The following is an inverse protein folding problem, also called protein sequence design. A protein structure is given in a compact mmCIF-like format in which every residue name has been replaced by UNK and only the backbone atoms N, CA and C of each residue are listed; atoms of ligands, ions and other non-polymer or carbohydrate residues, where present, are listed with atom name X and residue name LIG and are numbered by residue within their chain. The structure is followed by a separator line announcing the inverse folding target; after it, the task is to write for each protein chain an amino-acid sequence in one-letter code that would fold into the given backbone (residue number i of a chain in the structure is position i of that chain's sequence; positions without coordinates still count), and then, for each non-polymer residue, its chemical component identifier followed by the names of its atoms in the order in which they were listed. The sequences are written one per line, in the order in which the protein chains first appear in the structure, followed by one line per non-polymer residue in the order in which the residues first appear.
data_IF_025544576193
#
_entry.id   IF_025544576193
#
_cell.length_a   1.000
_cell.length_b   1.000
_cell.length_c   1.000
_cell.angle_alpha   90.00
_cell.angle_beta   90.00
_cell.angle_gamma   90.00
#
_symmetry.space_group_name_H-M   'P 1'
#
loop_
_entity.id
_entity.type
_entity.pdbx_description
1 polymer ?
#
# COMPACT_ATOMS: atom_id res chain seq x y z
N UNK A 1 4.93 12.03 26.49
CA UNK A 1 4.64 12.28 24.78
C UNK A 1 4.06 10.57 24.33
N UNK A 2 3.36 10.36 24.98
CA UNK A 2 2.31 8.94 24.71
C UNK A 2 1.53 8.83 23.51
N UNK A 3 1.60 9.94 22.56
CA UNK A 3 0.61 10.06 21.60
C UNK A 3 1.58 9.00 20.40
N UNK A 4 0.57 8.07 19.81
CA UNK A 4 0.85 7.56 18.64
C UNK A 4 1.55 7.82 17.52
N UNK A 5 2.35 7.68 16.97
CA UNK A 5 3.75 8.01 15.97
C UNK A 5 2.62 8.32 14.50
N UNK A 6 2.38 9.59 13.91
CA UNK A 6 1.62 9.81 13.19
C UNK A 6 1.99 9.43 11.76
N UNK A 7 3.18 8.99 11.57
CA UNK A 7 3.65 8.46 10.57
C UNK A 7 4.88 7.59 10.56
N UNK A 8 5.99 6.80 9.77
CA UNK A 8 7.18 6.15 9.93
C UNK A 8 8.59 7.31 10.61
N UNK A 9 8.25 8.26 9.82
CA UNK A 9 9.30 9.14 9.92
C UNK A 9 9.52 9.07 11.29
N UNK A 10 8.43 9.51 11.73
CA UNK A 10 7.99 10.86 13.21
C UNK A 10 8.30 9.45 14.16
N UNK A 11 7.48 8.13 14.03
CA UNK A 11 8.02 6.83 14.70
C UNK A 11 9.46 5.87 14.78
N UNK A 12 10.40 6.86 13.97
CA UNK A 12 11.56 6.15 13.70
C UNK A 12 12.72 7.34 14.60
N UNK A 13 12.02 8.80 14.41
CA UNK A 13 12.79 9.37 15.17
C UNK A 13 12.53 9.31 16.72
N UNK A 14 11.36 8.55 17.27
CA UNK A 14 10.98 8.54 18.09
C UNK A 14 11.91 6.87 19.19
N UNK A 15 12.10 6.33 17.93
CA UNK A 15 13.19 5.27 18.19
C UNK A 15 14.25 5.67 18.59
N UNK A 16 15.13 6.41 17.58
CA UNK A 16 16.54 7.15 17.93
C UNK A 16 16.57 7.42 19.14
N UNK A 17 15.40 8.71 19.52
CA UNK A 17 15.49 9.45 21.15
C UNK A 17 15.83 8.42 21.82
N UNK A 18 14.65 7.34 22.02
CA UNK A 18 14.56 6.24 22.96
C UNK A 18 15.68 5.85 23.25
N UNK A 19 16.81 5.33 21.79
CA UNK A 19 17.91 4.52 21.84
C UNK A 19 18.87 5.73 22.70
N UNK A 20 19.25 6.64 22.64
CA UNK A 20 19.87 7.75 23.22
C UNK A 20 19.56 8.00 24.62
N UNK A 21 18.18 7.74 25.11
CA UNK A 21 17.71 8.07 26.26
C UNK A 21 18.24 6.16 26.80
N UNK A 22 18.24 4.93 26.78
CA UNK A 22 18.58 3.85 27.03
C UNK A 22 20.04 3.54 27.17
N UNK A 23 21.26 4.85 26.29
CA UNK A 23 22.67 4.38 26.08
C UNK A 23 22.84 3.43 25.66
N UNK A 24 22.25 2.76 24.75
CA UNK A 24 22.18 1.69 23.40
C UNK A 24 22.09 2.15 22.21
N UNK A 25 22.16 3.88 22.25
CA UNK A 25 22.56 4.08 20.50
C UNK A 25 23.68 3.56 19.69
N UNK A 26 24.92 3.61 20.38
CA UNK A 26 26.07 2.80 19.31
C UNK A 26 25.97 1.78 19.29
N UNK A 27 25.36 0.90 19.97
CA UNK A 27 25.05 -0.64 19.75
C UNK A 27 23.67 -0.49 18.72
N UNK A 28 22.93 0.51 17.74
CA UNK A 28 21.89 0.39 16.63
C UNK A 28 22.31 1.11 15.56
N UNK A 29 21.07 0.07 14.99
CA UNK A 29 20.90 0.16 13.54
C UNK A 29 20.67 1.47 12.98
N UNK A 30 19.89 2.39 14.18
CA UNK A 30 19.10 3.29 14.25
C UNK A 30 19.78 4.70 13.88
N UNK A 31 20.20 5.19 12.71
CA UNK A 31 20.54 6.68 12.46
C UNK A 31 19.77 7.54 11.25
N UNK A 32 19.81 8.45 11.56
CA UNK A 32 19.13 9.51 10.28
C UNK A 32 19.90 8.88 8.61
N UNK A 33 21.09 8.58 8.12
CA UNK A 33 21.28 8.13 7.34
C UNK A 33 21.01 6.45 7.38
N UNK A 34 20.36 5.38 7.85
CA UNK A 34 19.87 4.95 7.65
C UNK A 34 17.74 5.17 7.34
N UNK A 35 17.52 6.03 8.12
CA UNK A 35 16.22 6.39 8.05
C UNK A 35 16.23 7.15 6.53
N UNK A 36 16.83 7.74 6.15
CA UNK A 36 16.90 8.25 4.82
C UNK A 36 17.12 7.01 4.18
N UNK A 37 17.84 5.99 3.68
CA UNK A 37 17.72 5.31 2.83
C UNK A 37 16.60 4.04 3.10
N UNK A 38 16.06 3.86 4.42
CA UNK A 38 14.92 2.94 4.26
C UNK A 38 13.62 3.99 3.43
N UNK A 39 13.55 5.37 3.90
CA UNK A 39 12.44 6.30 3.40
C UNK A 39 12.44 5.85 1.77
N UNK A 40 13.95 6.64 1.04
CA UNK A 40 14.25 5.97 -0.29
C UNK A 40 13.72 4.50 -0.20
N UNK A 41 14.31 3.48 -0.09
CA UNK A 41 13.62 2.56 -0.51
C UNK A 41 12.48 1.68 -0.36
N UNK A 42 11.76 2.64 0.52
CA UNK A 42 10.33 2.49 0.78
C UNK A 42 9.61 2.94 -0.57
N UNK A 43 10.01 4.33 -0.79
CA UNK A 43 9.29 5.32 -1.91
C UNK A 43 9.56 4.49 -3.20
N UNK A 44 11.08 3.94 -3.66
CA UNK A 44 10.98 3.44 -4.54
C UNK A 44 10.85 2.85 -5.04
N UNK A 45 11.10 1.50 -4.29
CA UNK A 45 10.04 0.19 -4.56
C UNK A 45 8.85 0.23 -4.62
N UNK A 46 8.18 1.00 -3.59
CA UNK A 46 6.66 0.75 -3.82
C UNK A 46 6.31 1.86 -4.98
N UNK A 47 6.79 2.72 -5.37
CA UNK A 47 6.35 3.31 -6.64
C UNK A 47 6.61 2.45 -7.58
N UNK A 48 7.29 1.40 -7.90
CA UNK A 48 7.57 1.22 -9.15
C UNK A 48 6.48 -0.57 -9.35
N UNK A 49 6.76 -0.76 -7.67
CA UNK A 49 5.97 -2.22 -7.69
C UNK A 49 4.30 -1.55 -8.14
N UNK A 50 3.97 -0.43 -7.14
CA UNK A 50 2.31 0.19 -7.43
C UNK A 50 1.91 0.56 -9.00
N UNK A 51 3.12 1.10 -9.70
CA UNK A 51 3.01 1.61 -10.70
C UNK A 51 2.61 0.43 -11.94
N UNK A 52 3.67 -0.65 -11.37
CA UNK A 52 3.51 -1.60 -12.12
C UNK A 52 1.82 -2.41 -12.20
N UNK A 53 1.60 -2.61 -10.85
CA UNK A 53 0.03 -3.30 -10.52
C UNK A 53 -0.92 -2.30 -11.11
N UNK A 54 -1.16 -1.15 -11.00
CA UNK A 54 -1.69 -0.19 -11.65
C UNK A 54 -1.98 -0.16 -13.26
N UNK A 55 -0.90 -0.40 -13.90
CA UNK A 55 -0.92 -0.69 -15.46
C UNK A 55 -1.15 -1.86 -15.92
N UNK A 56 -0.65 -2.98 -15.11
CA UNK A 56 -1.74 -4.55 -15.41
C UNK A 56 -3.06 -4.60 -15.40
N UNK A 57 -3.87 -3.78 -13.76
CA UNK A 57 -4.93 -3.91 -13.39
C UNK A 57 -5.58 -3.56 -14.62
N UNK A 58 -5.12 -2.20 -15.51
CA UNK A 58 -5.88 -1.22 -16.22
C UNK A 58 -5.87 -2.01 -17.27
N UNK A 59 -4.80 -2.63 -17.74
CA UNK A 59 -4.62 -3.37 -18.80
C UNK A 59 -5.91 -4.50 -19.11
N UNK A 60 -5.68 -4.93 -17.71
CA UNK A 60 -6.68 -6.75 -17.59
C UNK A 60 -8.18 -5.70 -18.16
N UNK A 61 -8.56 -4.54 -17.23
CA UNK A 61 -9.87 -4.20 -17.35
C UNK A 61 -10.44 -3.55 -19.08
N UNK A 62 -9.58 -2.96 -19.50
CA UNK A 62 -9.75 -3.05 -20.60
C UNK A 62 -9.70 -3.85 -21.85
N UNK A 63 -9.38 -5.39 -21.82
CA UNK A 63 -9.24 -6.00 -22.44
C UNK A 63 -10.83 -7.10 -22.02
N UNK A 64 -11.35 -6.71 -21.12
CA UNK A 64 -12.48 -7.40 -20.34
C UNK A 64 -13.39 -6.41 -19.97
N UNK A 65 -14.66 -5.93 -20.97
CA UNK A 65 -15.13 -5.27 -21.29
C UNK A 65 -16.26 -5.44 -19.99
N UNK A 66 -16.58 -7.13 -20.06
CA UNK A 66 -17.84 -7.15 -18.57
C UNK A 66 -17.25 -7.54 -17.64
N UNK A 67 -15.67 -7.52 -17.14
CA UNK A 67 -15.44 -7.09 -15.71
C UNK A 67 -15.43 -5.25 -15.73
N UNK A 68 -14.88 -4.55 -16.27
CA UNK A 68 -15.13 -3.17 -16.78
C UNK A 68 -16.53 -3.03 -15.95
N UNK A 69 -18.23 -3.48 -16.78
CA UNK A 69 -19.15 -3.48 -16.26
C UNK A 69 -19.57 -3.59 -14.64
N UNK A 70 -18.92 -5.08 -14.74
CA UNK A 70 -18.96 -5.33 -13.56
C UNK A 70 -18.41 -4.29 -12.21
N UNK A 71 -17.24 -4.19 -12.53
CA UNK A 71 -16.65 -2.95 -11.68
C UNK A 71 -17.10 -1.53 -11.64
N UNK A 72 -17.67 -1.05 -12.77
CA UNK A 72 -19.03 0.24 -12.61
C UNK A 72 -20.13 -0.13 -11.69
N UNK A 73 -20.94 -1.35 -12.05
CA UNK A 73 -22.29 -1.23 -10.69
C UNK A 73 -21.81 -1.33 -9.49
N UNK A 74 -20.92 -2.43 -9.50
CA UNK A 74 -20.14 -2.34 -7.77
C UNK A 74 -19.86 -0.58 -7.23
N UNK A 75 -19.31 0.21 -7.83
CA UNK A 75 -18.93 1.58 -7.55
C UNK A 75 -20.37 2.35 -7.31
N UNK A 76 -21.04 2.18 -8.63
CA UNK A 76 -22.66 2.94 -8.62
C UNK A 76 -23.59 2.35 -7.64
N UNK A 77 -23.74 1.04 -7.18
CA UNK A 77 -24.08 0.73 -6.08
C UNK A 77 -23.54 0.89 -5.14
N UNK A 78 -22.31 1.43 -4.59
CA UNK A 78 -21.49 2.23 -3.59
C UNK A 78 -22.27 3.64 -3.11
N UNK A 79 -21.96 3.96 -4.30
CA UNK A 79 -22.79 5.38 -4.62
C UNK A 79 -23.80 5.77 -4.05
N UNK A 80 -24.78 5.03 -4.65
CA UNK A 80 -26.22 5.16 -4.02
C UNK A 80 -26.50 5.07 -2.72
N UNK A 81 -25.47 4.27 -2.06
CA UNK A 81 -25.84 3.94 -0.65
C UNK A 81 -24.89 4.90 0.31
N UNK A 82 -23.86 5.96 -0.42
CA UNK A 82 -23.46 6.66 0.70
C UNK A 82 -24.12 7.95 0.61
N UNK A 83 -23.99 8.60 1.75
CA UNK A 83 -24.29 9.71 2.21
C UNK A 83 -23.37 10.96 2.08
N UNK A 84 -21.68 10.42 2.13
CA UNK A 84 -20.87 11.30 2.16
C UNK A 84 -19.45 10.80 1.24
N UNK A 85 -18.80 12.03 0.26
CA UNK A 85 -17.48 11.52 -0.31
C UNK A 85 -16.78 10.78 0.19
N UNK A 86 -16.54 11.15 1.57
CA UNK A 86 -15.64 10.58 2.48
C UNK A 86 -15.88 8.75 2.32
N UNK A 87 -16.95 8.59 2.25
CA UNK A 87 -17.29 6.79 2.66
C UNK A 87 -16.99 6.13 1.14
N UNK A 88 -16.79 7.44 -0.16
CA UNK A 88 -16.78 6.78 -1.29
C UNK A 88 -15.06 6.69 -1.94
N UNK A 89 -14.54 7.36 -1.26
CA UNK A 89 -12.73 7.52 -1.24
C UNK A 89 -12.23 7.02 0.25
N UNK A 90 -12.24 6.64 0.84
CA UNK A 90 -11.98 6.28 2.53
C UNK A 90 -11.29 4.98 2.56
N UNK A 91 -10.69 3.89 3.26
CA UNK A 91 -10.07 3.00 3.03
C UNK A 91 -11.12 2.20 3.78
N UNK A 92 -12.52 2.77 4.40
CA UNK A 92 -13.61 1.99 5.03
C UNK A 92 -14.16 1.84 3.20
N UNK A 93 -13.86 2.57 2.12
CA UNK A 93 -14.83 1.63 0.95
C UNK A 93 -14.00 0.57 0.39
N UNK A 94 -12.75 0.45 0.79
CA UNK A 94 -11.95 -1.15 0.39
C UNK A 94 -13.24 -2.31 0.78
N UNK A 95 -13.57 -2.08 1.97
CA UNK A 95 -14.52 -3.13 2.34
C UNK A 95 -15.86 -3.71 2.11
N UNK A 96 -16.38 -2.38 1.57
CA UNK A 96 -17.98 -2.45 0.29
C UNK A 96 -17.34 -2.57 -1.26
N UNK A 97 -16.11 -2.80 -2.02
CA UNK A 97 -15.55 -3.03 -2.99
C UNK A 97 -14.96 -4.44 -2.87
N UNK A 98 -15.71 -5.66 -2.79
CA UNK A 98 -15.39 -6.94 -3.14
C UNK A 98 -15.04 -7.83 -4.32
N UNK A 99 -15.79 -7.21 -5.43
CA UNK A 99 -15.52 -7.08 -6.95
C UNK A 99 -14.08 -6.58 -7.16
N UNK A 100 -13.99 -5.03 -7.26
CA UNK A 100 -12.71 -4.03 -7.28
C UNK A 100 -11.19 -4.62 -6.56
N UNK A 101 -11.54 -5.23 -5.58
CA UNK A 101 -10.34 -6.00 -4.63
C UNK A 101 -9.95 -7.05 -4.92
N UNK A 102 -11.25 -8.06 -5.66
CA UNK A 102 -11.47 -9.24 -6.25
C UNK A 102 -10.30 -9.44 -7.10
N UNK A 103 -10.46 -8.06 -8.19
CA UNK A 103 -9.87 -7.45 -9.51
C UNK A 103 -8.58 -7.46 -9.43
N UNK A 104 -8.14 -6.26 -8.51
CA UNK A 104 -6.78 -6.49 -7.74
C UNK A 104 -6.10 -7.49 -8.21
N UNK A 105 -6.87 -8.15 -6.70
CA UNK A 105 -6.10 -9.38 -6.30
C UNK A 105 -5.54 -10.48 -7.61
N UNK A 106 -6.63 -10.84 -8.53
CA UNK A 106 -6.42 -11.78 -9.70
C UNK A 106 -4.93 -10.80 -10.77
N UNK A 107 -5.17 -9.61 -10.78
CA UNK A 107 -3.89 -9.29 -11.44
C UNK A 107 -2.93 -8.91 -11.12
N UNK A 108 -2.69 -8.76 -9.48
CA UNK A 108 -1.22 -9.25 -9.22
C UNK A 108 -0.85 -10.83 -9.10
N UNK A 109 -2.42 -12.11 -9.18
CA UNK A 109 -1.68 -13.05 -9.11
C UNK A 109 -1.27 -13.57 -10.60
N UNK A 110 -1.73 -12.93 -11.97
CA UNK A 110 -1.23 -13.02 -12.94
C UNK A 110 -0.13 -12.16 -13.57
N UNK A 111 0.13 -11.15 -12.75
CA UNK A 111 1.47 -10.48 -13.14
C UNK A 111 2.90 -10.91 -11.88
N UNK A 112 2.27 -11.57 -11.11
CA UNK A 112 3.80 -11.79 -10.09
C UNK A 112 3.99 -12.85 -10.68
N UNK A 113 5.32 -12.68 -11.73
CA UNK A 113 6.07 -13.14 -12.43
C UNK A 113 7.29 -13.90 -11.60
N UNK A 114 7.60 -13.76 -10.84
CA UNK A 114 8.84 -14.28 -9.79
C UNK A 114 8.22 -15.73 -9.46
N UNK A 115 9.89 -16.27 -10.28
CA UNK A 115 9.76 -17.57 -10.18
C UNK A 115 9.60 -18.20 -8.75
N UNK A 116 9.17 -19.30 -7.69
CA UNK A 116 9.62 -19.80 -6.41
C UNK A 116 11.45 -19.53 -6.73
N UNK A 117 12.26 -18.62 -5.91
CA UNK A 117 13.75 -18.97 -5.32
C UNK A 117 14.04 -20.22 -5.11
N UNK A 118 14.48 -21.09 -6.03
CA UNK A 118 14.82 -21.92 -6.24
C UNK A 118 16.35 -22.06 -5.58
N UNK A 119 16.81 -22.24 -4.19
CA UNK A 119 17.91 -21.89 -3.48
C UNK A 119 18.64 -23.60 -3.77
N UNK A 120 19.40 -23.13 -4.40
CA UNK A 120 20.70 -24.41 -4.71
C UNK A 120 21.74 -24.25 -3.39
#
# INVERSE_FOLDING_TARGET
MDDEPTDFIYAYLREIERRKIEKNYEQSFYSMPQLRNCVLDLFITGQETTSLTLTWTILFVLHHPEVQEKIHLELDVLKAKSNSTKELIGLDAKTKLPYLCAVINESQRMTNYYPPIYTS
#
